data_IF_078577106115
#
_entry.id   IF_078577106115
#
_cell.length_a   1.000
_cell.length_b   1.000
_cell.length_c   1.000
_cell.angle_alpha   90.00
_cell.angle_beta   90.00
_cell.angle_gamma   90.00
#
_symmetry.space_group_name_H-M   'P 1'
#
loop_
_entity.id
_entity.type
_entity.pdbx_description
1 polymer ?
#
# COMPACT_ATOMS: atom_id res chain seq x y z
N UNK A 1 6.88 -6.54 -10.03
CA UNK A 1 6.23 -6.05 -10.91
C UNK A 1 5.14 -4.80 -11.94
N UNK A 2 4.94 -4.25 -12.25
CA UNK A 2 3.52 -3.70 -12.73
C UNK A 2 2.83 -4.82 -13.68
N UNK A 3 1.72 -4.71 -12.91
CA UNK A 3 0.66 -5.91 -13.50
C UNK A 3 -0.11 -5.19 -14.41
N UNK A 4 -0.19 -6.18 -15.62
CA UNK A 4 -0.45 -5.11 -17.35
C UNK A 4 -1.45 -6.33 -17.80
N UNK A 5 -2.28 -6.12 -18.72
CA UNK A 5 -3.43 -6.81 -19.63
C UNK A 5 -4.02 -7.58 -18.71
N UNK A 6 -4.36 -7.63 -17.33
CA UNK A 6 -5.36 -8.45 -17.11
C UNK A 6 -6.63 -7.74 -16.27
N UNK A 7 -7.67 -8.70 -16.85
CA UNK A 7 -9.30 -8.26 -16.60
C UNK A 7 -9.70 -9.47 -15.74
N UNK A 8 -10.68 -8.72 -14.90
CA UNK A 8 -10.99 -9.61 -13.77
C UNK A 8 -11.75 -11.16 -14.21
N UNK A 9 -12.28 -11.23 -15.75
CA UNK A 9 -13.06 -12.32 -16.65
C UNK A 9 -11.94 -13.05 -16.76
N UNK A 10 -10.42 -12.93 -17.21
CA UNK A 10 -9.18 -13.46 -16.78
C UNK A 10 -8.70 -14.30 -15.96
N UNK A 11 -8.94 -13.98 -14.65
CA UNK A 11 -8.66 -14.47 -13.73
C UNK A 11 -9.66 -15.45 -12.70
N UNK A 12 -10.88 -15.05 -13.47
CA UNK A 12 -11.82 -16.22 -13.52
C UNK A 12 -11.98 -17.35 -13.91
N UNK A 13 -11.66 -17.05 -15.62
CA UNK A 13 -11.67 -18.10 -16.39
C UNK A 13 -10.00 -19.32 -15.86
N UNK A 14 -9.05 -18.66 -15.72
CA UNK A 14 -7.96 -19.69 -15.18
C UNK A 14 -7.94 -19.97 -13.56
N UNK A 15 -8.52 -19.05 -12.63
CA UNK A 15 -8.58 -19.68 -11.50
C UNK A 15 -10.30 -21.12 -11.42
N UNK A 16 -11.18 -20.58 -11.91
CA UNK A 16 -12.18 -21.81 -12.01
C UNK A 16 -11.77 -23.14 -12.87
N UNK A 17 -10.27 -23.12 -13.58
CA UNK A 17 -10.06 -23.97 -14.23
C UNK A 17 -9.34 -24.83 -13.32
N UNK A 18 -8.30 -24.15 -13.00
CA UNK A 18 -7.47 -24.59 -11.82
C UNK A 18 -7.96 -25.20 -10.39
N UNK A 19 -8.74 -24.38 -9.76
CA UNK A 19 -9.86 -24.47 -8.81
C UNK A 19 -10.48 -26.28 -8.64
N UNK A 20 -10.26 -27.08 -9.92
CA UNK A 20 -11.25 -28.37 -10.24
C UNK A 20 -9.99 -29.20 -10.23
N UNK A 21 -8.71 -28.61 -10.20
CA UNK A 21 -7.57 -29.70 -10.18
C UNK A 21 -7.23 -29.92 -9.15
N UNK A 22 -6.28 -30.98 -8.73
CA UNK A 22 -5.33 -31.24 -7.71
C UNK A 22 -3.98 -31.08 -7.69
N UNK A 23 -3.09 -30.32 -7.06
CA UNK A 23 -2.05 -30.09 -7.41
C UNK A 23 -1.50 -29.12 -8.31
N UNK A 24 -0.21 -29.42 -8.93
CA UNK A 24 0.23 -28.55 -10.08
C UNK A 24 -0.14 -29.09 -11.62
N UNK A 25 -0.67 -27.64 -12.09
CA UNK A 25 -1.35 -28.30 -13.34
C UNK A 25 -0.52 -28.14 -14.52
N UNK A 26 0.20 -28.89 -15.70
CA UNK A 26 0.94 -28.38 -16.53
C UNK A 26 0.42 -27.24 -17.60
N UNK A 27 1.20 -26.88 -18.01
CA UNK A 27 0.70 -25.53 -19.19
C UNK A 27 -0.40 -26.53 -20.09
N UNK A 28 0.58 -27.97 -20.81
CA UNK A 28 -0.50 -28.45 -22.17
C UNK A 28 -2.19 -28.35 -21.94
N UNK A 29 -2.23 -29.32 -20.31
CA UNK A 29 -3.42 -28.97 -19.58
C UNK A 29 -4.25 -27.96 -20.07
N UNK A 30 -3.87 -26.61 -19.03
CA UNK A 30 -4.18 -25.64 -19.38
C UNK A 30 -4.72 -25.11 -20.55
N UNK A 31 -3.41 -25.19 -21.77
CA UNK A 31 -3.94 -25.04 -23.07
C UNK A 31 -5.00 -25.34 -23.58
N UNK A 32 -5.01 -26.84 -23.50
CA UNK A 32 -5.91 -28.11 -23.61
C UNK A 32 -7.62 -27.39 -23.47
N UNK A 33 -7.65 -26.61 -22.65
CA UNK A 33 -8.74 -26.48 -21.77
C UNK A 33 -9.41 -24.94 -22.00
N UNK A 34 -8.36 -23.95 -22.07
CA UNK A 34 -8.72 -22.15 -22.11
C UNK A 34 -8.18 -21.81 -23.22
N UNK A 35 -7.46 -22.73 -24.02
CA UNK A 35 -6.46 -22.15 -25.31
C UNK A 35 -5.04 -21.46 -24.86
N UNK A 36 -4.41 -20.78 -25.79
CA UNK A 36 -3.42 -20.15 -25.53
C UNK A 36 -3.47 -18.68 -24.55
N UNK A 37 -2.51 -19.22 -23.66
CA UNK A 37 -3.15 -18.39 -22.21
C UNK A 37 -1.41 -17.34 -22.48
N UNK A 38 -1.87 -15.86 -22.11
CA UNK A 38 -0.75 -15.38 -21.98
C UNK A 38 0.06 -14.73 -20.97
N UNK A 39 1.13 -15.35 -21.12
CA UNK A 39 2.34 -15.14 -19.92
C UNK A 39 2.19 -13.84 -19.02
N UNK A 40 2.01 -13.19 -19.90
CA UNK A 40 1.69 -11.60 -18.87
C UNK A 40 0.47 -11.59 -17.52
N UNK A 41 -0.60 -12.05 -18.39
CA UNK A 41 -1.16 -12.35 -17.33
C UNK A 41 -1.29 -13.10 -16.31
N UNK A 42 -0.33 -14.51 -16.78
CA UNK A 42 0.04 -15.15 -15.59
C UNK A 42 0.72 -15.00 -15.08
N UNK A 43 1.62 -13.84 -15.53
CA UNK A 43 2.80 -13.70 -14.46
C UNK A 43 1.65 -12.60 -13.35
N UNK A 44 1.00 -11.58 -14.10
CA UNK A 44 0.30 -10.84 -13.03
C UNK A 44 -0.61 -11.50 -11.86
N UNK A 45 -1.08 -12.60 -12.00
CA UNK A 45 -1.76 -13.43 -10.88
C UNK A 45 -0.74 -13.82 -9.99
N UNK A 46 0.14 -14.35 -11.05
CA UNK A 46 1.34 -14.57 -10.13
C UNK A 46 2.03 -13.29 -8.77
N UNK A 47 1.76 -12.16 -9.37
CA UNK A 47 2.08 -11.05 -8.68
C UNK A 47 0.69 -10.96 -7.54
N UNK A 48 0.14 -10.78 -7.85
CA UNK A 48 -1.72 -10.91 -7.01
C UNK A 48 -1.61 -11.98 -5.63
N UNK A 49 -0.75 -13.13 -6.09
CA UNK A 49 -0.66 -13.72 -4.93
C UNK A 49 -1.56 -14.72 -5.21
N UNK A 50 -2.73 -14.78 -6.68
CA UNK A 50 -3.49 -15.32 -6.65
C UNK A 50 -3.33 -17.24 -6.81
N UNK A 51 -2.58 -17.40 -7.49
CA UNK A 51 -2.02 -18.37 -8.18
C UNK A 51 0.29 -18.94 -8.19
N UNK A 52 0.53 -19.85 -7.95
CA UNK A 52 1.83 -19.62 -7.93
C UNK A 52 2.14 -20.96 -9.24
N UNK A 53 3.65 -20.32 -9.88
CA UNK A 53 4.17 -20.66 -10.78
C UNK A 53 5.48 -21.66 -9.94
N UNK A 54 5.73 -22.95 -10.87
CA UNK A 54 7.39 -23.60 -10.61
C UNK A 54 7.08 -24.00 -12.10
N UNK A 55 8.32 -23.35 -12.81
CA UNK A 55 8.40 -23.24 -13.63
C UNK A 55 7.15 -23.28 -15.03
N UNK A 56 7.06 -24.36 -15.65
CA UNK A 56 5.79 -23.96 -16.35
C UNK A 56 4.43 -24.51 -15.23
N UNK A 57 4.31 -25.06 -14.29
CA UNK A 57 3.74 -25.48 -13.51
C UNK A 57 2.87 -24.12 -12.97
N UNK A 58 1.08 -24.42 -12.66
CA UNK A 58 0.82 -23.65 -12.23
C UNK A 58 -0.60 -24.25 -11.07
N UNK A 59 -0.53 -23.55 -10.40
CA UNK A 59 -1.67 -24.21 -8.52
C UNK A 59 -1.65 -22.95 -8.17
N UNK A 60 -3.06 -22.94 -8.05
CA UNK A 60 -3.75 -22.17 -7.18
C UNK A 60 -3.48 -21.70 -5.24
N UNK A 61 -3.06 -20.56 -5.32
CA UNK A 61 -3.27 -20.44 -3.52
C UNK A 61 -4.44 -20.48 -2.61
N UNK A 62 -4.56 -20.32 -1.58
CA UNK A 62 -5.26 -19.98 -0.47
C UNK A 62 -6.30 -18.71 -1.62
N UNK A 63 -5.45 -17.59 -1.38
CA UNK A 63 -6.29 -16.44 -1.93
C UNK A 63 -7.05 -16.61 -3.15
N UNK A 64 -6.65 -17.22 -4.16
CA UNK A 64 -7.04 -17.98 -5.84
C UNK A 64 -8.21 -18.51 -5.39
N UNK A 65 -8.59 -19.56 -4.08
CA UNK A 65 -9.52 -20.27 -3.80
C UNK A 65 -10.38 -19.55 -3.81
N UNK A 66 -10.09 -18.47 -2.49
CA UNK A 66 -11.23 -17.47 -2.19
C UNK A 66 -11.87 -16.77 -3.09
N UNK A 67 -10.71 -16.15 -4.37
CA UNK A 67 -11.49 -15.81 -5.36
C UNK A 67 -12.78 -16.25 -6.07
N UNK A 68 -12.68 -17.38 -6.02
CA UNK A 68 -14.06 -18.00 -6.37
C UNK A 68 -15.11 -18.54 -5.58
N UNK A 69 -14.93 -18.14 -4.06
CA UNK A 69 -15.88 -17.94 -3.92
C UNK A 69 -16.42 -16.89 -2.79
N UNK A 70 -15.29 -15.55 -3.11
CA UNK A 70 -15.67 -14.46 -2.45
C UNK A 70 -14.80 -13.57 -3.52
N UNK A 71 -15.09 -13.54 -4.69
CA UNK A 71 -14.19 -12.35 -5.62
C UNK A 71 -13.95 -10.47 -4.74
N UNK A 72 -15.06 -10.68 -4.39
CA UNK A 72 -14.13 -9.08 -3.80
C UNK A 72 -13.31 -9.11 -2.95
N UNK A 73 -13.32 -9.68 -1.30
CA UNK A 73 -12.78 -10.32 -0.82
C UNK A 73 -11.08 -10.52 -1.17
N UNK A 74 -11.09 -11.14 -1.98
CA UNK A 74 -10.09 -11.81 -2.82
C UNK A 74 -9.08 -10.92 -3.29
N UNK A 75 -9.82 -9.69 -4.05
CA UNK A 75 -9.25 -8.74 -5.19
C UNK A 75 -8.71 -7.30 -3.83
N UNK A 76 -9.85 -7.39 -3.00
CA UNK A 76 -9.05 -6.50 -1.86
C UNK A 76 -8.30 -6.79 -1.11
N UNK A 77 -7.66 -8.15 -0.77
CA UNK A 77 -6.33 -8.39 -0.21
C UNK A 77 -5.28 -8.44 -1.95
N UNK A 78 -5.59 -8.14 -2.93
CA UNK A 78 -4.46 -7.82 -4.16
C UNK A 78 -4.60 -6.44 -3.93
N UNK A 79 -5.18 -5.42 -3.73
CA UNK A 79 -5.06 -4.14 -3.60
C UNK A 79 -4.11 -4.00 -2.76
N UNK A 80 -4.10 -4.48 -1.56
CA UNK A 80 -3.42 -4.29 -0.29
C UNK A 80 -2.18 -4.90 -0.33
N UNK A 81 -1.94 -6.00 -1.11
CA UNK A 81 -0.92 -6.61 -1.25
C UNK A 81 0.52 -5.99 -2.39
N UNK A 82 -0.17 -5.41 -3.39
CA UNK A 82 0.75 -4.70 -4.81
C UNK A 82 0.74 -3.07 -3.97
N UNK A 83 2.01 -2.94 -3.33
CA UNK A 83 2.78 -1.91 -2.88
C UNK A 83 2.46 -0.73 -3.97
N UNK A 84 2.25 -0.61 -5.10
CA UNK A 84 2.39 0.61 -6.09
C UNK A 84 0.30 0.77 -6.33
N UNK A 85 -0.64 -0.13 -5.59
CA UNK A 85 -2.00 -0.33 -5.80
C UNK A 85 -2.74 -0.11 -4.62
N UNK A 86 -1.82 -0.03 -3.09
CA UNK A 86 -1.74 -0.03 -2.11
C UNK A 86 -1.49 1.66 -1.84
N UNK A 87 -0.47 2.28 -2.62
CA UNK A 87 -0.26 3.76 -2.57
C UNK A 87 -0.67 4.51 -3.36
N UNK A 88 -1.55 3.75 -4.60
CA UNK A 88 -2.51 4.70 -5.43
C UNK A 88 -4.25 4.54 -4.56
N UNK A 89 -4.43 3.68 -3.62
CA UNK A 89 -5.82 3.92 -2.79
C UNK A 89 -5.33 5.23 -1.72
N UNK A 90 -4.10 4.92 -1.25
CA UNK A 90 -3.80 6.11 0.04
C UNK A 90 -3.55 7.68 -0.67
N UNK A 91 -3.17 7.47 -2.25
CA UNK A 91 -3.29 8.69 -2.93
C UNK A 91 -4.90 9.41 -3.22
N UNK A 92 -5.33 8.62 -3.53
CA UNK A 92 -7.00 8.88 -3.86
C UNK A 92 -7.61 9.04 -2.52
N UNK A 93 -7.16 8.54 -1.69
CA UNK A 93 -8.06 8.79 0.17
C UNK A 93 -7.77 9.80 0.43
N UNK A 94 -6.57 10.52 0.63
CA UNK A 94 -5.52 11.55 0.99
C UNK A 94 -5.98 12.98 0.21
N UNK A 95 -5.82 12.91 -0.97
CA UNK A 95 -6.75 13.47 -2.12
C UNK A 95 -7.73 13.83 -2.47
N UNK A 96 -9.04 12.85 -1.54
CA UNK A 96 -10.31 13.33 -1.69
C UNK A 96 -10.66 12.69 -3.04
N UNK A 97 -10.19 12.29 -3.99
CA UNK A 97 -10.31 12.15 -5.33
C UNK A 97 -11.59 10.60 -5.66
N UNK A 98 -12.45 11.50 -5.88
CA UNK A 98 -13.63 10.42 -5.84
C UNK A 98 -13.54 9.75 -7.91
N UNK A 99 -12.61 10.55 -8.17
CA UNK A 99 -12.59 10.16 -10.01
C UNK A 99 -10.74 10.35 -10.30
N UNK A 100 -10.56 9.33 -10.88
CA UNK A 100 -9.23 9.61 -11.70
C UNK A 100 -8.67 8.36 -13.03
N UNK A 101 -8.45 9.32 -13.62
CA UNK A 101 -7.97 8.70 -15.44
C UNK A 101 -6.67 7.74 -15.07
N UNK A 102 -6.54 6.59 -16.00
CA UNK A 102 -5.82 6.05 -16.35
C UNK A 102 -4.47 6.75 -16.29
N UNK A 103 -4.36 8.34 -17.10
CA UNK A 103 -3.33 8.77 -17.07
C UNK A 103 -3.14 9.46 -16.25
N UNK A 104 -3.87 9.87 -15.58
CA UNK A 104 -3.35 10.63 -14.18
C UNK A 104 -2.54 9.89 -12.85
N UNK A 105 -3.34 8.29 -12.70
CA UNK A 105 -2.65 7.56 -12.24
C UNK A 105 -1.63 6.91 -12.49
N UNK A 106 -1.36 6.91 -13.53
CA UNK A 106 0.47 6.38 -14.56
C UNK A 106 1.52 7.74 -14.64
N UNK A 107 0.64 9.01 -14.71
CA UNK A 107 1.67 9.96 -14.16
C UNK A 107 1.76 10.51 -12.78
N UNK A 108 1.02 10.07 -11.59
CA UNK A 108 1.72 9.28 -10.07
C UNK A 108 2.58 8.97 -10.13
N UNK A 109 2.22 7.59 -10.42
CA UNK A 109 3.33 6.32 -10.54
C UNK A 109 4.57 7.12 -11.23
N UNK A 110 4.74 7.71 -12.19
CA UNK A 110 5.99 8.40 -12.47
C UNK A 110 6.50 9.16 -11.83
N UNK A 111 5.83 9.86 -10.85
CA UNK A 111 6.15 11.30 -10.68
C UNK A 111 7.01 10.55 -9.03
N UNK A 112 5.85 9.60 -7.88
CA UNK A 112 5.98 9.33 -7.15
C UNK A 112 6.44 8.09 -6.88
N UNK A 113 6.62 7.25 -8.20
CA UNK A 113 6.87 5.65 -7.67
C UNK A 113 8.47 5.22 -8.48
N UNK A 114 8.54 6.00 -9.19
CA UNK A 114 9.67 6.01 -10.16
C UNK A 114 10.69 5.03 -10.06
N UNK A 115 11.19 5.04 -8.74
CA UNK A 115 12.55 3.75 -8.78
C UNK A 115 12.01 2.46 -8.67
N UNK A 116 10.26 2.17 -8.30
CA UNK A 116 10.18 0.96 -7.98
C UNK A 116 9.56 0.55 -9.27
N UNK A 117 9.44 1.17 -10.56
CA UNK A 117 8.96 0.84 -11.83
C UNK A 117 9.96 0.54 -12.93
N UNK A 118 10.81 -0.12 -12.37
CA UNK A 118 12.25 -0.26 -12.87
C UNK A 118 12.27 -0.10 -14.36
N UNK A 119 11.96 1.09 -14.70
CA UNK A 119 12.07 1.45 -16.27
C UNK A 119 11.32 1.17 -17.36
N UNK A 120 10.18 1.25 -16.64
CA UNK A 120 8.37 1.00 -17.02
C UNK A 120 8.03 2.82 -17.58
N UNK A 121 7.71 3.01 -18.67
CA UNK A 121 6.75 4.08 -18.47
C UNK A 121 6.28 4.32 -19.97
N UNK A 122 5.51 5.16 -19.91
CA UNK A 122 4.18 5.49 -21.02
C UNK A 122 3.01 4.06 -20.76
N UNK A 123 2.94 3.36 -22.33
CA UNK A 123 1.61 3.01 -22.73
C UNK A 123 1.90 1.90 -21.83
N UNK A 124 3.11 1.20 -21.45
CA UNK A 124 3.02 0.28 -20.03
C UNK A 124 2.45 0.50 -19.04
N UNK A 125 2.43 1.82 -17.97
CA UNK A 125 1.82 2.15 -17.08
C UNK A 125 0.23 2.57 -17.47
N UNK A 126 0.01 3.19 -18.22
CA UNK A 126 -1.21 2.73 -18.83
C UNK A 126 -2.18 2.00 -18.97
N UNK A 127 -1.42 0.85 -18.97
CA UNK A 127 -1.72 -0.72 -19.46
C UNK A 127 -2.12 -1.18 -17.98
N UNK A 128 -1.21 -0.92 -16.64
CA UNK A 128 -1.03 -0.83 -15.94
C UNK A 128 -2.11 -0.50 -15.12
N UNK A 129 -2.61 0.85 -15.14
CA UNK A 129 -3.24 2.26 -14.15
C UNK A 129 -4.98 1.23 -14.80
N UNK A 130 -4.75 0.65 -16.03
CA UNK A 130 -6.17 0.03 -16.53
C UNK A 130 -6.65 -1.21 -15.55
N UNK A 131 -5.41 -2.11 -15.58
CA UNK A 131 -5.41 -3.09 -14.64
C UNK A 131 -5.64 -2.99 -13.52
N UNK A 132 -4.97 -1.90 -12.48
CA UNK A 132 -5.68 -1.84 -11.40
C UNK A 132 -7.57 -0.78 -11.49
N UNK A 133 -7.35 -0.47 -12.45
CA UNK A 133 -9.02 0.08 -12.38
C UNK A 133 -9.80 -0.92 -12.44
N UNK A 134 -9.34 -2.00 -12.97
CA UNK A 134 -10.44 -3.22 -12.81
C UNK A 134 -10.15 -4.10 -12.09
N UNK A 135 -9.07 -3.80 -11.20
CA UNK A 135 -9.00 -4.90 -9.89
C UNK A 135 -9.89 -3.63 -8.76
N UNK A 136 -9.70 -2.74 -8.92
CA UNK A 136 -10.74 -1.82 -8.19
C UNK A 136 -12.15 -2.06 -8.44
N UNK A 137 -12.68 -1.84 -9.48
CA UNK A 137 -14.09 -2.91 -9.74
C UNK A 137 -14.54 -3.81 -9.67
N UNK A 138 -13.56 -4.63 -9.77
CA UNK A 138 -14.28 -6.11 -9.00
C UNK A 138 -13.83 -6.31 -7.79
N UNK A 139 -13.13 -5.37 -7.20
CA UNK A 139 -13.20 -5.37 -5.68
C UNK A 139 -14.39 -4.97 -4.92
N UNK A 140 -14.97 -3.83 -5.54
CA UNK A 140 -16.46 -3.46 -5.30
C UNK A 140 -15.77 -2.20 -3.97
N UNK A 141 -14.34 -1.47 -5.01
CA UNK A 141 -14.48 0.08 -4.05
C UNK A 141 -14.48 0.87 -5.01
N UNK A 142 -14.89 1.07 -6.21
CA UNK A 142 -15.68 1.71 -7.71
C UNK A 142 -15.98 1.19 -8.91
N UNK A 143 -16.08 1.59 -9.65
CA UNK A 143 -16.84 1.68 -10.83
C UNK A 143 -15.71 1.65 -11.95
N UNK A 144 -14.79 0.87 -12.99
CA UNK A 144 -14.18 1.14 -14.01
C UNK A 144 -14.61 1.35 -15.48
N UNK A 145 -14.68 2.72 -15.61
CA UNK A 145 -15.37 2.79 -16.82
C UNK A 145 -13.99 3.07 -18.16
N UNK A 146 -14.32 2.53 -19.28
CA UNK A 146 -13.33 2.07 -20.25
C UNK A 146 -14.01 2.95 -21.63
N UNK A 147 -12.92 4.40 -21.50
CA UNK A 147 -13.18 5.75 -22.52
C UNK A 147 -13.37 4.82 -23.64
N UNK A 148 -14.35 5.86 -24.44
CA UNK A 148 -14.85 5.01 -25.99
C UNK A 148 -15.29 6.65 -26.61
N UNK A 149 -14.92 6.70 -28.30
CA UNK A 149 -15.19 7.89 -28.61
C UNK A 149 -14.65 8.79 -28.12
N UNK A 150 -13.24 9.23 -27.65
CA UNK A 150 -12.79 9.88 -27.14
C UNK A 150 -12.95 10.75 -26.00
N UNK A 151 -13.63 9.60 -25.31
CA UNK A 151 -13.93 9.58 -23.84
C UNK A 151 -12.75 9.01 -23.15
N UNK A 152 -11.66 9.44 -21.76
CA UNK A 152 -10.64 8.90 -20.84
C UNK A 152 -11.00 7.50 -20.52
N UNK A 153 -10.41 6.64 -20.20
CA UNK A 153 -10.61 5.90 -18.78
C UNK A 153 -10.52 6.31 -17.68
N UNK A 154 -11.30 5.60 -17.06
CA UNK A 154 -11.54 6.24 -15.73
C UNK A 154 -12.01 5.38 -14.52
N UNK A 155 -11.53 5.96 -13.42
CA UNK A 155 -11.86 5.24 -12.14
C UNK A 155 -12.81 5.96 -11.52
N UNK A 156 -14.12 5.32 -10.83
CA UNK A 156 -14.71 6.11 -9.86
C UNK A 156 -14.30 5.39 -8.51
N UNK A 157 -14.34 6.19 -7.29
CA UNK A 157 -14.23 5.72 -6.26
C UNK A 157 -15.24 6.20 -5.32
N UNK A 158 -15.08 4.56 -4.44
CA UNK A 158 -16.17 4.90 -3.38
C UNK A 158 -15.04 4.84 -2.38
N UNK A 159 -15.34 6.41 -1.22
CA UNK A 159 -14.85 7.15 -0.90
C UNK A 159 -14.63 6.40 0.37
N UNK A 160 -15.84 6.01 0.91
CA UNK A 160 -15.94 5.27 2.12
C UNK A 160 -15.61 4.03 2.27
N UNK A 161 -15.71 3.13 1.42
CA UNK A 161 -14.81 2.16 0.95
C UNK A 161 -13.09 1.62 1.07
N UNK A 162 -13.04 2.78 0.37
CA UNK A 162 -11.71 3.81 0.15
C UNK A 162 -11.02 3.64 1.97
N UNK A 163 -11.57 5.05 2.56
CA UNK A 163 -11.45 5.28 4.15
C UNK A 163 -11.39 3.93 4.70
N UNK A 164 -12.34 3.12 5.00
CA UNK A 164 -12.32 1.69 5.60
C UNK A 164 -11.28 0.78 5.16
N UNK A 165 -11.02 0.21 3.95
CA UNK A 165 -9.43 -0.07 3.77
C UNK A 165 -8.15 0.38 4.01
N UNK A 166 -8.13 1.23 4.17
CA UNK A 166 -7.18 2.57 4.46
C UNK A 166 -6.29 2.51 5.45
N UNK A 167 -7.81 3.05 6.53
CA UNK A 167 -7.86 3.83 7.60
C UNK A 167 -7.92 2.35 8.82
N UNK A 168 -8.48 1.37 8.09
CA UNK A 168 -9.30 0.24 8.82
C UNK A 168 -10.64 0.44 9.01
N UNK A 169 -11.31 -0.43 9.55
CA UNK A 169 -12.69 -0.49 10.28
C UNK A 169 -12.41 0.64 11.51
N UNK A 170 -13.44 1.83 11.60
CA UNK A 170 -13.21 2.17 13.29
C UNK A 170 -13.52 1.05 14.31
N UNK A 171 -12.12 1.31 15.02
CA UNK A 171 -11.96 0.13 16.10
C UNK A 171 -13.23 0.65 16.78
N UNK A 172 -14.36 -0.46 17.15
CA UNK A 172 -15.48 0.23 18.44
C UNK A 172 -15.18 0.29 19.25
N UNK A 173 -13.89 0.66 20.34
CA UNK A 173 -13.24 0.58 21.80
C UNK A 173 -13.35 1.96 22.19
N UNK A 174 -13.78 3.18 21.18
CA UNK A 174 -13.72 4.56 21.98
C UNK A 174 -15.02 4.92 22.11
N UNK A 175 -16.21 4.41 22.30
CA UNK A 175 -16.81 5.52 23.30
C UNK A 175 -17.80 4.53 24.24
N UNK A 176 -17.11 4.43 25.57
CA UNK A 176 -17.58 4.47 26.84
C UNK A 176 -16.86 5.17 27.72
N UNK A 177 -16.94 6.32 27.69
CA UNK A 177 -16.77 7.17 29.29
C UNK A 177 -17.11 8.59 29.45
N UNK A 178 -18.30 8.96 28.77
CA UNK A 178 -18.74 10.73 29.51
C UNK A 178 -20.01 10.66 29.44
N UNK A 179 -20.12 10.64 31.34
CA UNK A 179 -21.57 11.61 31.52
C UNK A 179 -23.07 10.59 31.87
N UNK A 180 -23.22 10.54 33.28
CA UNK A 180 -24.11 10.33 34.07
C UNK A 180 -24.23 10.96 35.22
N UNK A 181 -24.18 12.68 35.16
CA UNK A 181 -24.48 12.93 36.50
C UNK A 181 -26.28 13.59 36.49
N UNK A 182 -26.72 12.51 37.16
CA UNK A 182 -28.03 13.37 37.52
C UNK A 182 -28.65 12.79 38.54
N UNK A 183 -28.45 13.79 40.08
CA UNK A 183 -29.55 13.17 40.96
C UNK A 183 -30.18 14.84 41.49
N UNK A 184 -30.86 15.03 41.43
CA UNK A 184 -32.14 16.17 41.56
C UNK A 184 -32.71 15.80 42.73
N UNK A 185 -32.92 16.11 43.90
CA UNK A 185 -33.56 16.58 44.77
C UNK A 185 -33.68 17.66 45.39
N UNK A 186 -34.96 18.57 45.55
CA UNK A 186 -35.48 19.26 46.52
C UNK A 186 -35.06 20.99 46.69
N UNK A 187 -36.33 21.75 46.92
CA UNK A 187 -36.14 23.37 47.05
C UNK A 187 -36.12 23.84 48.33
N UNK A 188 -35.47 24.82 49.05
CA UNK A 188 -36.30 25.99 49.12
C UNK A 188 -35.41 27.41 49.88
N UNK A 189 -36.02 28.33 48.75
CA UNK A 189 -36.12 29.82 49.38
C UNK A 189 -35.22 30.87 50.28
N UNK A 190 -34.91 32.13 49.90
CA UNK A 190 -35.25 33.48 50.23
C UNK A 190 -33.50 33.91 50.30
N UNK A 191 -33.83 35.30 49.73
CA UNK A 191 -33.00 36.49 49.47
C UNK A 191 -31.32 37.12 50.13
N UNK A 192 -31.76 38.18 49.18
CA UNK A 192 -30.66 39.49 49.32
C UNK A 192 -29.06 39.55 49.44
N UNK A 193 -28.47 40.20 48.32
CA UNK A 193 -27.60 40.95 48.24
C UNK A 193 -26.71 41.79 49.11
N UNK A 194 -25.42 42.09 49.20
CA UNK A 194 -24.24 42.52 48.25
C UNK A 194 -22.84 42.31 49.18
N UNK A 195 -22.43 42.23 48.34
CA UNK A 195 -20.05 43.13 48.38
C UNK A 195 -19.56 43.54 49.43
N UNK A 196 -18.58 43.35 49.83
CA UNK A 196 -17.48 43.07 49.36
C UNK A 196 -15.78 42.66 50.19
N UNK A 197 -14.68 42.42 49.84
CA UNK A 197 -13.49 42.50 49.58
C UNK A 197 -12.63 41.71 50.65
N UNK A 198 -11.05 41.60 50.69
CA UNK A 198 -9.81 42.09 51.13
C UNK A 198 -9.04 40.47 50.69
N UNK A 199 -7.61 41.08 50.30
CA UNK A 199 -6.45 40.21 49.81
C UNK A 199 -5.62 40.13 51.58
N UNK A 200 -4.48 40.06 51.31
CA UNK A 200 -3.67 39.06 50.88
C UNK A 200 -2.52 37.98 51.45
N UNK A 201 -1.86 37.42 51.28
CA UNK A 201 -0.50 36.89 51.93
C UNK A 201 -0.14 36.07 51.40
N UNK A 202 0.81 36.23 50.39
CA UNK A 202 2.77 36.15 51.04
C UNK A 202 3.25 34.75 50.83
N UNK A 203 4.22 35.07 49.60
CA UNK A 203 5.27 34.11 49.10
C UNK A 203 6.64 34.29 50.33
N UNK A 204 7.04 33.65 50.37
CA UNK A 204 8.19 32.50 49.26
C UNK A 204 8.97 31.47 49.53
N UNK A 205 9.26 30.46 48.60
CA UNK A 205 10.45 29.79 49.19
C UNK A 205 10.77 29.34 47.88
N UNK A 206 12.12 29.42 47.51
CA UNK A 206 13.18 28.58 46.57
C UNK A 206 13.45 26.84 46.95
N UNK A 207 13.50 26.48 45.73
CA UNK A 207 14.24 24.97 45.75
C UNK A 207 14.48 24.70 44.23
N UNK A 208 15.82 24.83 43.91
CA UNK A 208 16.51 23.91 43.18
C UNK A 208 16.23 23.47 41.60
N UNK A 209 17.16 23.62 40.35
CA UNK A 209 16.97 23.15 39.28
C UNK A 209 17.26 21.71 39.09
N UNK A 210 15.98 20.90 38.91
CA UNK A 210 16.56 19.73 38.43
C UNK A 210 17.20 19.76 36.98
N UNK A 211 17.80 18.65 36.81
CA UNK A 211 18.69 18.77 35.28
C UNK A 211 17.65 17.95 34.51
N UNK A 212 17.23 18.92 33.21
CA UNK A 212 16.79 18.32 32.20
C UNK A 212 17.44 17.69 31.48
N UNK A 213 17.80 16.18 31.53
CA UNK A 213 18.32 15.32 30.26
C UNK A 213 17.24 15.72 29.23
N UNK A 214 17.73 16.30 28.22
CA UNK A 214 17.65 16.46 26.75
C UNK A 214 17.83 15.48 26.37
N UNK A 215 17.35 14.17 26.13
CA UNK A 215 17.88 13.18 25.10
C UNK A 215 17.42 13.65 23.76
N UNK A 216 18.20 14.04 22.83
CA UNK A 216 17.95 14.78 21.59
C UNK A 216 18.66 13.32 20.88
N UNK A 217 17.40 12.11 20.55
CA UNK A 217 17.66 11.06 19.83
C UNK A 217 17.76 11.87 18.40
N UNK A 218 19.19 12.16 17.82
CA UNK A 218 18.94 12.09 16.42
C UNK A 218 18.81 10.89 15.88
N UNK A 219 18.13 10.77 14.86
CA UNK A 219 16.94 9.43 14.25
C UNK A 219 18.69 9.06 13.80
N UNK A 220 19.16 8.15 14.28
CA UNK A 220 20.44 7.21 13.90
C UNK A 220 19.74 5.83 12.58
N UNK A 221 19.76 6.14 11.22
CA UNK A 221 19.19 5.33 10.78
C UNK A 221 20.64 4.22 10.44
N UNK A 222 20.29 2.45 10.60
CA UNK A 222 21.08 1.76 10.93
C UNK A 222 20.90 1.07 9.27
N UNK A 223 21.88 1.09 8.39
CA UNK A 223 21.60 0.42 7.10
C UNK A 223 22.67 -0.57 7.20
N UNK A 224 22.21 -1.92 7.33
CA UNK A 224 22.64 -3.40 7.03
C UNK A 224 22.65 -3.90 5.77
N UNK A 225 23.29 -3.59 5.23
CA UNK A 225 24.38 -4.22 3.63
C UNK A 225 25.15 -5.37 3.70
N UNK A 226 24.36 -6.19 2.57
CA UNK A 226 24.63 -7.69 3.03
C UNK A 226 25.55 -8.22 1.41
N UNK A 227 26.26 -8.17 1.02
CA UNK A 227 26.63 -8.94 -0.04
C UNK A 227 27.15 -10.21 -0.54
N UNK A 228 26.72 -10.45 -1.50
CA UNK A 228 26.72 -11.72 -2.53
C UNK A 228 27.62 -11.76 -3.78
N UNK A 229 29.13 -12.40 -3.34
CA UNK A 229 30.14 -12.51 -4.04
C UNK A 229 30.35 -13.71 -4.60
N UNK A 230 30.40 -13.81 -5.79
CA UNK A 230 30.52 -15.36 -6.49
C UNK A 230 31.60 -15.66 -6.06
N UNK A 231 32.07 -17.07 -6.00
CA UNK A 231 33.45 -17.71 -5.52
C UNK A 231 34.60 -17.90 -6.59
N UNK A 232 34.08 -17.22 -7.46
CA UNK A 232 35.19 -16.94 -8.92
C UNK A 232 35.46 -15.48 -8.75
N UNK A 233 34.86 -14.18 -8.93
CA UNK A 233 34.78 -13.12 -8.56
C UNK A 233 36.36 -12.77 -8.33
N UNK A 234 37.01 -11.83 -9.09
CA UNK A 234 38.11 -11.85 -9.44
C UNK A 234 38.30 -10.33 -7.85
N UNK A 235 39.83 -10.49 -7.32
CA UNK A 235 40.69 -8.79 -6.54
C UNK A 235 39.99 -7.91 -7.21
N UNK A 236 39.70 -7.41 -8.25
CA UNK A 236 39.77 -6.13 -8.89
C UNK A 236 37.72 -5.87 -8.91
N UNK A 237 37.14 -7.27 -9.39
CA UNK A 237 35.82 -7.26 -9.39
C UNK A 237 35.28 -6.56 -7.81
N UNK A 238 35.61 -7.11 -6.68
CA UNK A 238 35.54 -7.18 -5.69
C UNK A 238 36.52 -5.52 -4.97
N UNK A 239 37.13 -4.85 -5.88
CA UNK A 239 37.25 -3.57 -5.28
C UNK A 239 36.43 -2.23 -6.04
N UNK A 240 36.34 -2.87 -7.40
CA UNK A 240 35.10 -2.12 -7.78
C UNK A 240 33.37 -2.06 -7.52
N UNK A 241 33.08 -3.07 -7.00
CA UNK A 241 31.87 -3.35 -5.78
C UNK A 241 32.30 -2.16 -4.54
N UNK A 242 32.70 -2.07 -4.63
CA UNK A 242 33.54 -1.23 -2.91
C UNK A 242 33.96 -0.24 -3.60
N UNK A 243 34.38 0.43 -4.82
CA UNK A 243 34.50 1.65 -4.68
C UNK A 243 33.30 2.56 -4.83
N UNK A 244 32.07 1.70 -6.16
CA UNK A 244 30.81 2.14 -6.63
C UNK A 244 30.05 2.26 -4.89
N UNK A 245 30.06 1.27 -4.18
CA UNK A 245 29.39 1.59 -3.06
C UNK A 245 29.68 3.03 -2.19
N UNK A 246 31.19 2.76 -2.16
CA UNK A 246 31.46 4.14 -1.43
C UNK A 246 31.25 5.67 -1.75
N UNK A 247 30.91 5.53 -3.19
CA UNK A 247 30.31 6.91 -3.95
C UNK A 247 28.75 6.76 -3.26
N UNK A 248 27.86 5.77 -2.90
CA UNK A 248 26.47 6.62 -2.50
C UNK A 248 26.15 6.31 -1.02
N UNK A 249 27.33 5.46 -0.16
CA UNK A 249 26.85 5.18 1.29
C UNK A 249 27.27 6.39 1.88
N UNK A 250 29.05 7.24 0.92
CA UNK A 250 29.71 8.14 1.73
C UNK A 250 29.65 9.69 1.36
N UNK A 251 28.89 9.62 0.29
CA UNK A 251 28.71 10.94 -0.60
C UNK A 251 29.60 11.54 -0.40
N UNK A 252 30.91 11.28 -0.82
CA UNK A 252 32.29 11.44 -0.57
C UNK A 252 32.63 11.32 -2.22
N UNK A 253 33.45 11.99 -2.91
CA UNK A 253 34.14 12.27 -4.61
C UNK A 253 35.16 11.06 -3.54
N UNK A 254 35.69 9.67 -4.16
CA UNK A 254 36.77 9.02 -4.20
C UNK A 254 37.83 9.23 -5.04
N UNK A 255 38.77 10.05 -4.66
CA UNK A 255 39.83 10.25 -5.53
C UNK A 255 40.59 9.32 -5.64
N UNK A 256 40.84 9.12 -7.40
CA UNK A 256 41.33 7.88 -7.82
C UNK A 256 43.18 8.05 -7.26
N UNK A 257 43.48 7.58 -5.72
CA UNK A 257 45.08 7.39 -6.10
C UNK A 257 45.32 5.79 -6.05
N UNK A 258 46.13 6.23 -7.28
CA UNK A 258 46.67 5.00 -7.42
C UNK A 258 48.26 4.88 -6.91
N UNK A 259 48.10 4.46 -5.85
CA UNK A 259 49.82 3.77 -5.68
C UNK A 259 49.92 2.34 -5.37
#
# INVERSE_FOLDING_TARGET
MVPIKTTVEDIQKLLAYLGKQIGWVEPAKIEKALGSVDDRKVSAMVEFGLILRDGGNLRTTPRGQQFNTDQSTALREVLSSVELYQATLEWVHYGKRSEATTSEIGQYWETSHKDTLGGLSGSTLASGAVTFGRIVGGAGLGTFVVGRSGKETRVTFDLADIDMMVNGAPSAEETESEVVEDAEAEATTTADTPTPAVAPEAAPAMAAPTPTVSVSTSPSVHVNVEIHIAADATADTVREIFKNMARYVLDKPVTDDCE
#
